data_IF_606718609849
#
_entry.id   IF_606718609849
#
_cell.length_a   1.000
_cell.length_b   1.000
_cell.length_c   1.000
_cell.angle_alpha   90.00
_cell.angle_beta   90.00
_cell.angle_gamma   90.00
#
_symmetry.space_group_name_H-M   'P 1'
#
loop_
_entity.id
_entity.type
_entity.pdbx_description
1 polymer ?
#
# COMPACT_ATOMS: atom_id res chain seq x y z
N UNK A 1 11.18 14.23 -53.51
CA UNK A 1 11.06 14.85 -52.35
C UNK A 1 10.02 15.22 -51.65
N UNK A 2 9.69 15.08 -50.55
CA UNK A 2 8.24 14.96 -49.62
C UNK A 2 8.56 13.97 -48.34
N UNK A 3 8.61 14.62 -47.09
CA UNK A 3 8.86 13.87 -45.85
C UNK A 3 8.67 12.31 -45.46
N UNK A 4 8.74 11.46 -45.29
CA UNK A 4 8.49 10.60 -43.87
C UNK A 4 8.88 10.54 -42.65
N UNK A 5 7.45 11.36 -42.30
CA UNK A 5 7.03 11.70 -40.89
C UNK A 5 7.78 11.00 -39.88
N UNK A 6 9.11 10.83 -38.78
CA UNK A 6 9.08 9.65 -37.92
C UNK A 6 8.61 10.47 -36.95
N UNK A 7 7.49 9.72 -36.60
CA UNK A 7 7.50 9.93 -35.01
C UNK A 7 8.07 9.15 -33.94
N UNK A 8 8.87 9.89 -33.41
CA UNK A 8 9.79 9.80 -32.11
C UNK A 8 8.82 9.51 -30.73
N UNK A 9 9.09 8.30 -30.38
CA UNK A 9 8.51 8.04 -28.95
C UNK A 9 9.80 8.87 -28.18
N UNK A 10 9.50 9.90 -27.45
CA UNK A 10 10.17 10.42 -27.32
C UNK A 10 10.36 9.15 -25.52
N UNK A 11 10.70 7.85 -25.43
CA UNK A 11 11.35 7.10 -23.96
C UNK A 11 12.21 8.71 -23.18
N UNK A 12 11.13 8.88 -22.07
CA UNK A 12 11.36 9.72 -20.50
C UNK A 12 12.47 8.55 -20.20
N UNK A 13 13.81 9.23 -20.12
CA UNK A 13 14.51 8.55 -19.25
C UNK A 13 14.23 8.78 -18.05
N UNK A 14 13.72 7.50 -17.13
CA UNK A 14 13.55 7.78 -16.00
C UNK A 14 14.50 8.14 -15.12
N UNK A 15 14.90 9.28 -14.97
CA UNK A 15 15.56 9.79 -13.88
C UNK A 15 15.10 9.98 -12.81
N UNK A 16 15.51 8.34 -12.02
CA UNK A 16 14.96 8.22 -10.34
C UNK A 16 15.89 7.80 -9.80
N UNK A 17 16.82 8.01 -8.70
CA UNK A 17 17.52 7.19 -8.00
C UNK A 17 16.55 5.80 -7.47
N UNK A 18 17.15 4.94 -7.73
CA UNK A 18 16.26 3.91 -7.23
C UNK A 18 16.23 3.48 -6.24
N UNK A 19 14.59 3.74 -5.65
CA UNK A 19 14.38 3.82 -3.93
C UNK A 19 15.08 2.60 -2.93
N UNK A 20 15.86 1.79 -3.70
CA UNK A 20 16.18 0.91 -2.76
C UNK A 20 15.97 -0.53 -2.89
N UNK A 21 14.65 -0.93 -3.46
CA UNK A 21 13.75 -1.90 -3.48
C UNK A 21 14.27 -3.00 -4.70
N UNK A 22 14.74 -3.96 -4.02
CA UNK A 22 15.89 -5.14 -5.00
C UNK A 22 14.20 -6.11 -4.48
N UNK A 23 14.07 -5.79 -5.88
CA UNK A 23 12.95 -6.69 -6.51
C UNK A 23 13.64 -8.10 -6.73
N UNK A 24 13.73 -8.94 -5.85
CA UNK A 24 13.60 -10.34 -5.94
C UNK A 24 12.95 -11.55 -6.92
N UNK A 25 13.12 -12.25 -7.49
CA UNK A 25 12.46 -13.05 -8.49
C UNK A 25 11.15 -13.84 -7.62
N UNK A 26 10.33 -13.81 -7.68
CA UNK A 26 9.05 -14.55 -7.11
C UNK A 26 9.33 -16.11 -7.29
N UNK A 27 10.93 -16.74 -6.85
CA UNK A 27 10.48 -18.14 -6.20
C UNK A 27 10.15 -17.90 -4.88
N UNK A 28 9.14 -19.25 -5.64
CA UNK A 28 8.07 -20.07 -5.23
C UNK A 28 9.11 -20.51 -3.79
N UNK A 29 8.71 -19.93 -2.80
CA UNK A 29 9.02 -20.15 -1.27
C UNK A 29 8.00 -20.63 -0.67
N UNK A 30 7.60 -21.90 -0.39
CA UNK A 30 6.84 -22.90 0.33
C UNK A 30 5.59 -22.68 0.09
N UNK A 31 4.96 -23.20 -0.85
CA UNK A 31 4.20 -23.98 -1.44
C UNK A 31 2.36 -23.59 -0.96
N UNK A 32 2.32 -21.80 -0.14
CA UNK A 32 1.20 -21.74 0.13
C UNK A 32 1.01 -20.74 -0.75
N UNK A 33 -0.08 -20.81 -1.91
CA UNK A 33 -0.67 -20.08 -2.57
C UNK A 33 -1.82 -18.98 -1.95
N UNK A 34 -1.09 -18.02 -0.91
CA UNK A 34 -1.82 -17.67 -0.36
C UNK A 34 -1.83 -16.07 -0.78
N UNK A 35 -2.72 -15.25 -1.35
CA UNK A 35 -2.32 -13.77 -1.53
C UNK A 35 -2.12 -12.73 -0.95
N UNK A 36 -2.52 -13.18 0.94
CA UNK A 36 -1.97 -12.49 1.35
C UNK A 36 -1.34 -13.35 2.58
N UNK A 37 0.30 -12.66 3.18
CA UNK A 37 0.97 -12.84 4.46
C UNK A 37 -0.02 -13.65 5.43
N UNK A 38 -0.77 -14.58 5.33
CA UNK A 38 -0.63 -15.07 6.86
C UNK A 38 0.42 -15.66 6.87
N UNK A 39 1.47 -15.45 8.38
CA UNK A 39 2.34 -15.87 7.97
C UNK A 39 2.68 -17.55 8.46
N UNK A 40 2.31 -18.42 7.54
CA UNK A 40 2.95 -19.58 6.91
C UNK A 40 3.85 -19.43 6.17
N UNK A 41 5.41 -19.30 6.33
CA UNK A 41 6.31 -19.73 6.05
C UNK A 41 6.38 -21.33 6.76
N UNK A 42 6.17 -22.43 5.60
CA UNK A 42 6.77 -23.88 6.34
C UNK A 42 8.03 -23.42 6.68
N UNK A 43 8.17 -23.64 7.61
CA UNK A 43 9.54 -23.50 8.63
C UNK A 43 10.68 -24.51 7.90
N UNK A 44 10.85 -23.96 6.53
CA UNK A 44 12.56 -24.51 6.49
C UNK A 44 12.97 -24.16 7.19
N UNK A 45 14.19 -24.75 7.31
CA UNK A 45 15.35 -24.84 8.62
C UNK A 45 15.58 -23.41 8.18
N UNK A 46 15.65 -22.55 7.60
CA UNK A 46 16.55 -20.95 8.17
C UNK A 46 15.59 -20.09 9.39
N UNK A 47 16.35 -19.89 10.30
CA UNK A 47 15.76 -19.45 11.41
C UNK A 47 15.09 -18.03 11.14
N UNK A 48 13.57 -18.25 11.65
CA UNK A 48 12.99 -17.04 11.57
C UNK A 48 13.87 -15.28 12.04
N UNK A 49 13.46 -14.39 11.19
CA UNK A 49 14.69 -13.24 11.20
C UNK A 49 14.56 -12.79 12.60
N UNK A 50 15.70 -12.63 13.24
CA UNK A 50 15.10 -11.98 14.79
C UNK A 50 14.79 -10.91 14.70
N UNK A 51 12.97 -10.60 14.85
CA UNK A 51 12.71 -9.17 15.36
C UNK A 51 13.65 -8.20 15.63
N UNK A 52 13.82 -7.29 15.51
CA UNK A 52 14.61 -6.18 15.88
C UNK A 52 13.78 -5.80 17.11
N UNK A 53 14.49 -6.11 18.11
CA UNK A 53 14.27 -5.32 19.51
C UNK A 53 14.08 -3.79 19.62
N UNK A 54 13.35 -3.43 19.73
CA UNK A 54 13.28 -1.71 19.93
C UNK A 54 13.21 -0.85 21.24
N UNK A 55 13.97 -0.37 22.03
CA UNK A 55 14.31 0.20 23.30
C UNK A 55 13.38 1.87 23.26
N UNK A 56 12.69 1.69 24.25
CA UNK A 56 11.51 2.76 24.38
C UNK A 56 12.83 4.36 24.33
N UNK A 57 12.91 5.11 23.38
CA UNK A 57 13.20 6.15 23.52
C UNK A 57 12.58 7.47 24.28
N UNK A 58 13.10 7.89 25.40
CA UNK A 58 12.74 8.75 26.55
C UNK A 58 12.31 9.99 25.79
N UNK A 59 10.90 10.38 25.67
CA UNK A 59 11.05 12.32 25.93
C UNK A 59 10.17 12.28 24.32
N UNK A 60 10.14 11.16 23.65
CA UNK A 60 9.49 11.31 22.63
C UNK A 60 8.32 11.34 21.99
N UNK A 61 7.29 9.81 23.14
CA UNK A 61 5.94 10.03 23.41
C UNK A 61 5.77 10.09 24.88
N UNK A 62 4.88 10.60 25.40
CA UNK A 62 4.59 10.81 26.43
C UNK A 62 3.13 10.38 26.79
N UNK A 63 4.21 8.63 27.51
CA UNK A 63 3.26 7.39 27.99
C UNK A 63 2.15 7.67 29.13
N UNK A 64 2.78 8.61 29.75
CA UNK A 64 1.84 8.91 31.18
C UNK A 64 2.41 7.81 32.35
N UNK A 65 2.50 7.95 33.88
CA UNK A 65 2.23 6.80 34.68
C UNK A 65 1.31 6.01 34.39
N UNK A 66 1.82 4.40 34.93
CA UNK A 66 1.96 3.28 34.69
C UNK A 66 0.80 2.77 33.82
N UNK A 67 1.05 3.30 32.05
CA UNK A 67 1.08 2.69 31.20
C UNK A 67 1.23 1.34 30.73
N UNK A 68 -0.28 0.63 30.54
CA UNK A 68 0.13 -0.97 30.38
C UNK A 68 0.78 -1.12 29.39
N UNK A 69 2.09 -1.89 29.23
CA UNK A 69 2.97 -1.87 27.96
C UNK A 69 2.60 -2.89 26.86
N UNK A 70 2.81 -1.83 25.79
CA UNK A 70 2.51 -2.58 24.46
C UNK A 70 3.97 -3.17 23.92
N UNK A 71 4.05 -4.73 23.04
CA UNK A 71 4.81 -4.61 22.71
C UNK A 71 5.79 -3.74 21.29
N UNK A 72 4.66 -2.95 20.84
CA UNK A 72 5.30 -2.14 19.95
C UNK A 72 5.75 -0.48 20.58
N UNK A 73 5.58 -0.41 21.46
CA UNK A 73 6.06 0.89 22.47
C UNK A 73 7.60 1.65 21.94
N UNK A 74 8.62 0.56 22.12
CA UNK A 74 10.23 0.83 21.62
C UNK A 74 10.12 1.12 19.92
N UNK A 75 9.40 0.38 19.13
CA UNK A 75 9.41 0.87 17.87
C UNK A 75 8.51 2.02 17.69
N UNK A 76 7.16 1.93 18.03
CA UNK A 76 6.80 3.38 17.79
C UNK A 76 7.40 4.75 18.26
N UNK A 77 8.51 4.70 19.40
CA UNK A 77 9.26 6.08 19.62
C UNK A 77 10.21 6.16 19.28
N UNK A 78 10.65 4.79 17.91
CA UNK A 78 11.71 4.81 17.41
C UNK A 78 11.31 5.78 15.67
N UNK A 79 9.72 5.19 15.35
CA UNK A 79 9.50 5.17 14.30
C UNK A 79 9.16 7.48 14.56
N UNK A 80 8.57 7.44 15.67
CA UNK A 80 8.29 9.43 15.68
C UNK A 80 9.70 9.86 15.58
N UNK A 81 10.84 9.39 16.48
CA UNK A 81 12.59 9.78 16.35
C UNK A 81 12.69 9.81 14.77
N UNK A 82 12.56 8.55 14.20
CA UNK A 82 12.68 8.86 12.71
C UNK A 82 12.25 10.19 11.79
N UNK A 83 10.88 9.71 12.19
CA UNK A 83 9.69 10.61 11.29
C UNK A 83 9.99 12.13 11.95
N UNK A 84 10.80 12.43 12.69
CA UNK A 84 10.87 14.00 13.30
C UNK A 84 12.51 14.25 12.57
N UNK A 85 13.33 13.66 12.93
CA UNK A 85 14.09 13.87 11.88
C UNK A 85 14.32 13.54 10.59
N UNK A 86 13.88 13.42 10.00
CA UNK A 86 13.39 13.03 8.01
C UNK A 86 12.75 14.37 8.04
N UNK A 87 12.23 14.94 8.43
CA UNK A 87 11.80 16.16 8.56
C UNK A 87 12.25 17.65 9.19
N UNK A 88 13.22 17.71 9.74
CA UNK A 88 14.61 18.26 10.21
C UNK A 88 14.92 18.69 8.92
N UNK A 89 15.27 17.96 8.28
CA UNK A 89 16.09 17.75 6.64
C UNK A 89 15.43 18.39 5.89
N UNK A 90 14.15 17.45 5.53
CA UNK A 90 13.36 17.45 4.47
C UNK A 90 12.77 18.53 4.36
N UNK A 91 12.21 19.11 5.90
CA UNK A 91 11.43 20.30 5.28
C UNK A 91 12.67 21.48 5.09
N UNK A 92 13.95 21.76 5.64
CA UNK A 92 14.72 22.43 5.16
C UNK A 92 15.22 22.71 3.52
N UNK A 93 15.44 21.46 2.71
CA UNK A 93 15.23 21.42 1.66
C UNK A 93 14.27 21.42 0.89
N UNK A 94 13.09 20.90 1.05
CA UNK A 94 11.63 21.57 0.31
C UNK A 94 11.59 23.30 0.67
N UNK A 95 10.93 23.55 1.82
CA UNK A 95 10.58 24.69 1.77
C UNK A 95 11.02 26.19 2.13
N UNK A 96 12.35 25.27 2.55
CA UNK A 96 13.58 26.51 2.58
C UNK A 96 13.53 27.10 4.44
N UNK A 97 13.07 26.14 4.95
CA UNK A 97 13.32 26.96 6.00
C UNK A 97 13.61 25.64 7.56
N UNK A 98 13.54 25.52 9.00
CA UNK A 98 13.83 24.98 9.93
C UNK A 98 12.71 24.44 10.11
N UNK A 99 12.52 22.91 10.43
CA UNK A 99 11.19 22.09 10.86
C UNK A 99 11.31 22.30 12.57
N UNK A 100 10.37 23.40 13.18
CA UNK A 100 10.09 23.16 14.43
C UNK A 100 9.50 22.21 15.01
N UNK A 101 9.98 21.29 15.85
CA UNK A 101 9.50 20.76 16.42
C UNK A 101 7.64 20.61 17.31
N UNK A 102 7.40 19.41 17.20
CA UNK A 102 5.97 19.57 18.29
C UNK A 102 5.84 20.12 19.34
N UNK A 103 5.62 21.66 20.02
CA UNK A 103 5.87 22.09 20.97
C UNK A 103 4.59 21.68 21.96
N UNK A 104 3.89 21.11 22.04
CA UNK A 104 2.92 19.74 22.42
C UNK A 104 2.82 18.69 22.82
N UNK A 105 3.68 18.16 22.25
CA UNK A 105 4.82 16.63 21.96
C UNK A 105 3.66 15.47 21.44
N UNK A 106 3.85 14.37 21.88
CA UNK A 106 3.43 13.09 21.43
C UNK A 106 2.80 11.82 22.50
N UNK A 107 1.38 11.96 22.69
CA UNK A 107 0.64 11.25 23.14
C UNK A 107 -0.06 9.96 23.17
N UNK A 108 0.03 9.18 24.19
CA UNK A 108 -0.28 7.40 24.26
C UNK A 108 -1.85 7.63 25.42
N UNK A 109 -3.02 7.69 24.20
CA UNK A 109 -4.16 7.46 24.83
C UNK A 109 -4.59 6.00 25.41
N UNK A 110 -5.17 5.88 26.71
CA UNK A 110 -5.89 4.73 26.89
C UNK A 110 -6.86 5.12 28.61
N UNK A 111 -7.56 3.86 28.53
CA UNK A 111 -8.66 4.27 29.70
C UNK A 111 -8.04 4.96 31.08
N UNK A 112 -6.98 4.12 31.74
CA UNK A 112 -6.37 4.00 32.96
C UNK A 112 -5.12 5.08 32.92
N UNK A 113 -5.47 5.86 32.31
CA UNK A 113 -4.15 7.13 31.91
C UNK A 113 -4.44 8.15 32.75
N UNK A 114 -3.82 8.37 33.99
CA UNK A 114 -4.06 9.50 34.83
C UNK A 114 -3.58 10.83 34.69
N UNK A 115 -2.83 11.38 33.43
CA UNK A 115 -2.23 12.32 33.07
C UNK A 115 -3.31 12.79 32.17
N UNK A 116 -3.42 14.17 32.02
CA UNK A 116 -4.10 15.06 31.10
C UNK A 116 -3.67 14.91 29.54
N UNK A 117 -3.95 14.59 28.70
CA UNK A 117 -3.95 14.98 27.22
C UNK A 117 -4.20 16.61 26.89
N UNK A 118 -3.55 17.29 25.83
CA UNK A 118 -3.34 18.34 26.02
C UNK A 118 -5.18 18.93 25.22
N UNK A 119 -6.04 19.58 25.78
CA UNK A 119 -7.05 19.75 24.80
C UNK A 119 -6.64 20.01 23.37
N UNK A 120 -7.60 20.00 22.04
CA UNK A 120 -7.70 20.18 20.91
C UNK A 120 -8.76 21.42 20.57
N UNK A 121 -8.14 22.98 20.65
CA UNK A 121 -9.14 24.44 20.56
C UNK A 121 -10.16 24.34 21.99
N UNK A 122 -10.19 23.38 22.97
CA UNK A 122 -10.89 23.29 23.77
C UNK A 122 -10.13 23.93 25.39
N UNK A 123 -10.46 24.07 26.33
CA UNK A 123 -10.09 24.74 27.56
C UNK A 123 -10.13 23.37 28.66
N UNK A 124 -10.58 22.32 28.72
CA UNK A 124 -10.26 21.17 28.76
C UNK A 124 -9.33 20.10 28.33
N UNK A 125 -8.62 19.30 28.64
CA UNK A 125 -8.04 18.24 27.92
C UNK A 125 -8.61 17.20 27.31
N UNK A 126 -8.42 16.74 25.94
CA UNK A 126 -9.01 15.65 25.73
C UNK A 126 -8.64 14.48 26.58
N UNK A 127 -10.21 13.58 26.37
CA UNK A 127 -10.15 12.53 26.93
C UNK A 127 -9.81 11.39 26.12
N UNK A 128 -9.52 10.13 27.25
CA UNK A 128 -9.39 8.45 26.30
C UNK A 128 -10.89 8.56 24.89
N UNK A 129 -12.19 9.18 25.26
CA UNK A 129 -12.70 8.92 24.26
C UNK A 129 -12.36 9.94 23.01
N UNK A 130 -12.75 11.13 23.40
CA UNK A 130 -12.21 12.07 22.27
C UNK A 130 -10.92 11.36 21.34
N UNK A 131 -9.86 10.80 21.61
CA UNK A 131 -9.01 10.28 20.93
C UNK A 131 -9.20 9.04 20.58
N UNK A 132 -10.27 7.86 20.96
CA UNK A 132 -10.34 6.92 20.25
C UNK A 132 -11.52 6.56 19.31
N UNK A 133 -12.39 8.50 19.48
CA UNK A 133 -13.08 8.28 18.38
C UNK A 133 -12.58 8.49 17.16
N UNK A 134 -11.05 9.72 17.09
CA UNK A 134 -10.62 9.80 16.27
C UNK A 134 -9.59 8.42 15.68
N UNK A 135 -9.20 7.96 16.96
CA UNK A 135 -7.55 6.61 16.36
C UNK A 135 -6.70 7.45 16.38
N UNK A 136 -6.45 8.30 15.95
CA UNK A 136 -4.96 8.89 15.70
C UNK A 136 -5.16 10.59 15.23
N UNK A 137 -4.57 11.16 16.31
CA UNK A 137 -4.39 12.41 15.25
C UNK A 137 -3.70 14.10 15.69
N UNK A 138 -3.36 14.78 14.96
CA UNK A 138 -2.44 15.83 14.95
C UNK A 138 -3.19 17.25 15.41
N UNK A 139 -3.37 18.02 16.27
CA UNK A 139 -3.90 19.13 16.83
C UNK A 139 -2.96 20.17 16.08
N UNK A 140 -3.79 21.22 15.65
CA UNK A 140 -3.02 22.69 15.27
C UNK A 140 -3.03 23.36 16.65
N UNK A 141 -4.14 23.71 17.02
CA UNK A 141 -4.32 24.61 18.13
C UNK A 141 -3.39 24.35 19.75
N UNK A 142 -3.17 23.05 19.74
CA UNK A 142 -1.84 23.17 20.99
C UNK A 142 -0.92 22.13 20.29
N UNK A 143 -0.81 22.00 19.07
CA UNK A 143 0.51 21.56 18.45
C UNK A 143 1.20 20.26 19.11
N UNK A 144 0.51 19.07 19.28
CA UNK A 144 0.67 17.96 19.28
C UNK A 144 0.08 16.78 18.83
N UNK A 145 0.38 15.78 18.78
CA UNK A 145 -0.44 14.40 18.89
C UNK A 145 -0.61 13.59 19.51
N UNK A 146 -1.82 12.41 19.32
CA UNK A 146 -2.10 11.43 19.82
C UNK A 146 -2.80 10.78 19.41
N UNK A 147 -3.03 9.37 20.27
CA UNK A 147 -3.23 8.14 19.26
C UNK A 147 -4.02 7.33 20.37
N UNK A 148 -4.61 6.66 20.07
CA UNK A 148 -5.31 5.25 20.71
C UNK A 148 -4.62 4.36 20.71
N UNK A 149 -3.63 3.82 21.62
CA UNK A 149 -3.08 3.03 22.39
C UNK A 149 -3.58 1.15 22.96
N UNK A 150 -5.21 1.87 23.31
CA UNK A 150 -6.12 0.58 24.04
C UNK A 150 -6.48 0.01 23.18
N UNK A 151 -7.14 0.18 21.64
CA UNK A 151 -8.21 -0.25 20.90
C UNK A 151 -7.74 -0.11 19.60
N UNK A 152 -7.46 0.96 18.45
CA UNK A 152 -6.94 1.13 17.01
C UNK A 152 -5.71 0.75 17.17
N UNK A 153 -4.95 1.13 17.73
CA UNK A 153 -3.24 0.60 17.24
C UNK A 153 -3.04 -0.49 17.55
N UNK A 154 -3.57 -1.32 18.57
CA UNK A 154 -3.65 -3.12 18.99
C UNK A 154 -4.08 -3.45 17.95
N UNK A 155 -5.01 -3.06 17.21
CA UNK A 155 -5.88 -4.04 15.95
C UNK A 155 -4.82 -3.96 15.03
N UNK A 156 -4.89 -2.78 14.82
CA UNK A 156 -3.51 -2.56 13.55
C UNK A 156 -2.40 -3.45 13.48
N UNK A 157 -1.62 -3.23 14.90
CA UNK A 157 -0.87 -3.95 15.23
C UNK A 157 -0.88 -5.18 14.49
N UNK A 158 -1.68 -5.99 15.17
CA UNK A 158 -2.46 -7.32 15.29
C UNK A 158 -2.61 -7.95 13.52
N UNK A 159 -3.11 -7.46 13.35
CA UNK A 159 -3.59 -7.66 11.89
C UNK A 159 -2.96 -6.93 10.66
N UNK A 160 -1.57 -6.07 10.95
CA UNK A 160 -1.13 -5.74 9.93
C UNK A 160 0.47 -5.50 9.89
N UNK A 161 0.72 -5.09 11.33
CA UNK A 161 2.24 -5.22 11.77
C UNK A 161 2.73 -3.61 12.38
N UNK A 162 3.78 -3.83 13.19
CA UNK A 162 3.60 -2.50 13.76
C UNK A 162 4.21 -0.95 12.87
N UNK A 163 4.65 -1.32 12.04
CA UNK A 163 5.33 -0.77 10.48
C UNK A 163 3.96 0.07 10.05
N UNK A 164 2.85 -1.15 9.30
CA UNK A 164 1.64 -0.04 9.20
C UNK A 164 0.78 1.04 10.29
N UNK A 165 1.17 0.99 11.28
CA UNK A 165 0.76 2.45 12.28
C UNK A 165 1.94 3.12 12.22
N UNK A 166 2.90 2.96 11.82
CA UNK A 166 3.88 3.84 11.71
C UNK A 166 3.64 4.70 10.22
N UNK A 167 3.01 4.05 9.26
CA UNK A 167 2.94 4.88 7.95
C UNK A 167 1.45 5.54 8.58
N UNK A 168 0.53 5.02 9.03
CA UNK A 168 -0.43 5.82 9.72
C UNK A 168 -0.01 7.28 10.52
N UNK A 169 0.71 6.85 11.35
CA UNK A 169 1.37 8.05 12.15
C UNK A 169 1.78 8.75 11.28
N UNK A 170 3.06 8.39 10.51
CA UNK A 170 3.53 9.52 9.45
C UNK A 170 2.77 10.44 8.96
N UNK A 171 1.73 10.03 8.68
CA UNK A 171 0.37 10.83 7.59
C UNK A 171 -0.24 12.13 8.81
N UNK A 172 -0.43 11.25 10.20
CA UNK A 172 -0.68 12.18 11.05
C UNK A 172 -0.22 13.57 11.41
N UNK A 173 1.73 13.35 10.74
CA UNK A 173 2.58 13.96 11.06
C UNK A 173 2.41 14.79 10.16
N UNK A 174 2.26 14.13 8.82
CA UNK A 174 2.03 15.29 7.49
C UNK A 174 1.23 16.34 7.74
N UNK A 175 0.29 16.29 8.56
CA UNK A 175 -0.59 17.25 9.08
C UNK A 175 0.28 18.86 10.16
N UNK A 176 1.51 18.05 11.22
CA UNK A 176 1.80 19.47 11.45
C UNK A 176 2.63 19.50 10.33
N UNK A 177 3.39 19.13 9.69
CA UNK A 177 4.50 19.52 8.69
C UNK A 177 3.34 20.94 7.06
N UNK A 178 2.11 20.27 7.53
CA UNK A 178 1.06 21.27 6.60
C UNK A 178 1.05 22.36 7.75
N UNK A 179 0.56 22.54 9.10
CA UNK A 179 0.55 23.78 9.84
C UNK A 179 1.98 24.85 9.50
N UNK A 180 3.22 23.91 9.55
CA UNK A 180 4.46 24.62 9.21
C UNK A 180 4.79 25.32 8.09
N UNK A 181 4.48 24.62 6.99
CA UNK A 181 4.15 24.96 5.34
C UNK A 181 2.88 25.98 4.99
N UNK A 182 2.15 26.15 6.39
CA UNK A 182 1.04 27.40 6.03
C UNK A 182 -0.08 26.98 5.01
N UNK A 183 -0.30 25.25 5.09
CA UNK A 183 -1.05 24.95 3.98
C UNK A 183 -2.22 24.19 4.90
N UNK A 184 -2.58 24.65 5.88
CA UNK A 184 -3.70 24.20 6.84
C UNK A 184 -4.92 24.59 6.40
N UNK A 185 -4.88 25.77 5.54
CA UNK A 185 -6.82 26.03 4.93
C UNK A 185 -6.68 25.74 3.88
N UNK A 186 -5.77 24.91 3.15
CA UNK A 186 -6.26 24.39 2.10
C UNK A 186 -7.56 23.76 2.03
N UNK A 187 -7.87 22.75 0.69
CA UNK A 187 -9.49 22.13 0.66
C UNK A 187 -9.43 20.75 1.16
N UNK A 188 -10.00 19.84 2.20
CA UNK A 188 -9.71 18.90 3.77
C UNK A 188 -9.45 17.96 2.82
N UNK A 189 -10.26 16.97 0.87
CA UNK A 189 -9.37 16.27 0.89
C UNK A 189 -8.00 16.07 0.26
N UNK A 190 -7.98 17.23 -0.29
CA UNK A 190 -6.72 17.51 -0.60
C UNK A 190 -5.11 17.56 0.05
N UNK A 191 -5.75 18.00 1.34
CA UNK A 191 -4.75 18.32 2.41
C UNK A 191 -4.57 16.74 2.95
N UNK A 192 -5.69 16.02 2.93
CA UNK A 192 -5.57 14.33 3.42
C UNK A 192 -4.46 13.55 2.61
N UNK A 193 -5.12 13.87 1.38
CA UNK A 193 -4.10 13.50 0.34
C UNK A 193 -2.51 13.44 0.41
N UNK A 194 -2.39 15.46 0.64
CA UNK A 194 -0.94 15.03 0.89
C UNK A 194 -0.49 14.42 1.79
N UNK A 195 -1.36 14.89 3.07
CA UNK A 195 -0.73 14.07 4.17
C UNK A 195 0.02 12.19 3.82
N UNK A 196 -1.18 11.89 2.92
CA UNK A 196 -0.61 10.56 2.24
C UNK A 196 1.02 10.32 1.73
N UNK A 197 0.67 11.52 0.81
CA UNK A 197 2.20 11.57 0.10
C UNK A 197 3.25 11.81 1.14
N UNK A 198 3.43 12.51 1.79
CA UNK A 198 4.48 13.06 2.83
C UNK A 198 4.52 11.67 3.70
N UNK A 199 3.71 10.94 4.41
CA UNK A 199 3.64 9.50 5.02
C UNK A 199 4.52 8.61 3.89
N UNK A 200 4.51 8.69 2.61
CA UNK A 200 5.13 7.76 1.20
C UNK A 200 6.39 8.26 1.27
N UNK A 201 6.22 9.25 1.05
CA UNK A 201 8.23 9.77 0.92
C UNK A 201 8.81 9.53 2.15
N UNK A 202 8.42 9.59 3.18
CA UNK A 202 9.11 9.36 4.65
C UNK A 202 9.38 7.53 4.57
N UNK A 203 8.49 6.67 4.37
CA UNK A 203 8.41 5.61 3.92
C UNK A 203 9.55 5.04 2.58
N UNK A 204 9.04 6.20 1.71
CA UNK A 204 11.11 5.86 0.64
C UNK A 204 12.18 5.61 1.58
N UNK A 205 11.99 6.80 2.56
CA UNK A 205 13.28 6.84 3.14
C UNK A 205 13.82 5.73 4.37
N UNK A 206 13.55 5.15 4.81
CA UNK A 206 13.53 3.83 5.66
C UNK A 206 13.44 3.01 4.76
N UNK A 207 12.29 2.86 4.10
CA UNK A 207 12.55 1.52 2.80
C UNK A 207 14.00 1.59 2.10
N UNK A 208 14.72 2.83 1.85
CA UNK A 208 15.90 3.18 1.61
C UNK A 208 16.86 2.80 1.75
N UNK A 209 17.08 2.33 3.23
CA UNK A 209 18.08 2.68 4.31
C UNK A 209 18.33 4.05 4.82
N UNK A 210 17.40 5.27 4.80
CA UNK A 210 18.06 6.33 5.08
C UNK A 210 17.53 6.48 6.62
N UNK A 211 17.11 5.66 7.47
CA UNK A 211 16.83 5.62 9.03
C UNK A 211 17.88 4.76 9.41
N UNK A 212 18.62 5.28 10.53
CA UNK A 212 19.50 4.40 11.36
C UNK A 212 18.80 4.33 12.71
N UNK A 213 17.23 4.24 13.06
CA UNK A 213 16.35 3.97 13.59
C UNK A 213 15.65 2.73 13.77
N UNK A 214 14.71 3.10 12.43
CA UNK A 214 13.91 1.56 11.99
C UNK A 214 14.78 1.01 10.48
N UNK A 215 13.78 0.01 9.80
CA UNK A 215 14.31 -0.35 8.45
C UNK A 215 12.40 -0.78 8.18
N UNK A 216 12.20 -1.04 6.81
CA UNK A 216 11.11 -1.32 5.93
C UNK A 216 11.55 -2.35 4.66
N UNK A 217 10.97 -3.26 5.14
CA UNK A 217 11.19 -4.00 3.61
C UNK A 217 9.41 -3.78 2.57
N UNK A 218 9.49 -4.90 1.57
CA UNK A 218 8.23 -4.49 0.72
C UNK A 218 7.29 -4.85 1.59
N UNK A 219 7.50 -5.92 2.86
CA UNK A 219 5.93 -6.14 3.47
C UNK A 219 5.90 -5.16 4.48
N UNK A 220 6.43 -4.38 4.47
CA UNK A 220 6.30 -3.44 5.73
C UNK A 220 5.54 -2.00 5.18
N UNK A 221 6.10 -1.57 3.64
CA UNK A 221 5.30 -1.02 2.86
C UNK A 221 4.12 -1.36 2.91
N UNK A 222 3.72 -2.62 2.06
CA UNK A 222 2.32 -3.14 1.64
C UNK A 222 1.53 -2.71 3.12
N UNK A 223 2.46 -3.30 4.12
CA UNK A 223 1.18 -3.20 5.55
C UNK A 223 0.57 -2.20 5.79
N UNK A 224 1.42 -0.82 5.52
CA UNK A 224 0.98 0.32 5.63
C UNK A 224 0.07 0.44 4.39
N UNK A 225 0.18 0.68 3.09
CA UNK A 225 -0.55 0.61 2.30
C UNK A 225 -1.92 -0.04 2.64
N UNK A 226 -1.60 -1.75 2.93
CA UNK A 226 -3.30 -1.99 3.59
C UNK A 226 -4.09 -0.82 4.56
N UNK A 227 -3.25 -0.57 5.39
CA UNK A 227 -3.87 0.05 6.65
C UNK A 227 -4.14 1.26 6.16
N UNK A 228 -4.00 2.00 5.11
CA UNK A 228 -4.59 2.62 4.63
C UNK A 228 -5.95 2.50 3.77
N UNK A 229 -6.00 1.88 3.25
CA UNK A 229 -7.23 1.37 2.40
C UNK A 229 -8.52 1.09 3.37
N UNK A 230 -7.75 0.07 4.19
CA UNK A 230 -9.07 -0.32 5.42
C UNK A 230 -9.63 1.08 6.30
N UNK A 231 -8.89 2.66 6.07
CA UNK A 231 -9.54 3.15 7.18
C UNK A 231 -9.77 4.63 5.78
N UNK A 232 -10.04 3.87 4.67
CA UNK A 232 -11.03 4.90 3.53
C UNK A 232 -12.09 5.15 4.05
N UNK A 233 -12.22 6.38 3.13
CA UNK A 233 -13.53 7.01 3.08
C UNK A 233 -14.88 6.05 2.07
N UNK A 234 -16.00 6.14 2.76
CA UNK A 234 -16.83 5.20 1.42
C UNK A 234 -17.32 6.17 0.31
N UNK A 235 -17.39 5.82 -0.92
CA UNK A 235 -17.48 6.75 -1.92
C UNK A 235 -18.69 7.39 -2.25
N UNK A 236 -19.77 6.77 -1.35
CA UNK A 236 -21.66 7.23 -1.21
C UNK A 236 -21.33 8.43 0.01
N UNK A 237 -22.17 8.87 0.29
CA UNK A 237 -22.92 10.26 0.86
C UNK A 237 -22.40 11.38 0.64
N UNK A 238 -21.46 11.74 1.59
CA UNK A 238 -20.88 12.71 1.36
C UNK A 238 -19.60 13.25 0.66
N UNK A 239 -19.28 11.58 0.44
CA UNK A 239 -17.69 11.26 -0.13
C UNK A 239 -16.59 12.07 0.13
N UNK A 240 -16.00 12.67 -0.54
CA UNK A 240 -15.45 13.46 -1.19
C UNK A 240 -15.40 14.85 -0.65
N UNK A 241 -16.97 15.40 -0.87
CA UNK A 241 -16.94 16.46 -0.21
C UNK A 241 -17.65 16.69 1.10
N UNK A 242 -17.62 15.35 2.41
CA UNK A 242 -17.18 16.04 3.44
C UNK A 242 -16.01 16.18 4.06
N UNK A 243 -16.00 17.19 4.94
CA UNK A 243 -15.04 18.17 5.32
C UNK A 243 -13.52 17.19 6.02
N UNK A 244 -13.79 16.25 6.44
CA UNK A 244 -13.46 15.27 7.64
C UNK A 244 -12.95 14.04 6.43
N UNK A 245 -13.06 14.18 4.90
CA UNK A 245 -12.89 13.56 4.01
C UNK A 245 -11.22 12.83 3.56
N UNK A 246 -10.66 11.81 3.97
CA UNK A 246 -9.80 11.04 3.98
C UNK A 246 -9.05 11.15 2.38
N UNK A 247 -10.21 10.45 1.93
CA UNK A 247 -10.21 9.83 0.10
C UNK A 247 -10.87 8.63 -0.07
N UNK A 248 -11.11 8.26 -1.10
CA UNK A 248 -10.74 6.97 -1.69
C UNK A 248 -9.75 6.24 -1.55
N UNK A 249 -9.78 4.70 -1.35
CA UNK A 249 -8.74 3.70 -1.02
C UNK A 249 -7.92 3.98 -2.40
N UNK A 250 -8.30 4.22 -3.60
CA UNK A 250 -7.38 4.45 -4.87
C UNK A 250 -6.76 5.90 -5.04
N UNK A 251 -7.20 6.57 -4.67
CA UNK A 251 -7.09 8.26 -4.29
C UNK A 251 -5.69 7.88 -2.83
N UNK A 252 -6.05 7.51 -2.16
CA UNK A 252 -5.14 7.59 -1.07
C UNK A 252 -3.68 6.68 -1.17
N UNK A 253 -3.66 5.36 -1.90
CA UNK A 253 -2.71 4.72 -2.47
C UNK A 253 -2.23 5.94 -3.39
N UNK A 254 -2.82 6.35 -4.57
CA UNK A 254 -1.82 7.03 -5.03
C UNK A 254 -1.41 7.95 -4.88
N UNK A 255 -1.93 8.47 -3.72
CA UNK A 255 -1.04 10.20 -3.03
C UNK A 255 -0.11 9.60 -2.19
N UNK A 256 0.12 7.97 -1.49
CA UNK A 256 0.98 7.96 -0.80
C UNK A 256 1.97 7.18 -1.87
N UNK A 257 1.95 6.84 -3.13
CA UNK A 257 2.95 6.19 -4.51
C UNK A 257 3.78 7.70 -4.80
N UNK A 258 2.93 8.56 -5.00
CA UNK A 258 3.44 10.08 -5.51
C UNK A 258 4.70 10.42 -4.53
N UNK A 259 4.08 10.27 -3.10
CA UNK A 259 5.61 10.68 -2.15
C UNK A 259 6.13 9.58 -2.20
N UNK A 260 6.06 8.46 -1.92
CA UNK A 260 7.17 7.33 -1.90
C UNK A 260 7.87 7.46 -3.55
N UNK A 261 7.25 7.59 -4.93
CA UNK A 261 8.41 7.99 -5.92
C UNK A 261 9.06 8.91 -6.22
N UNK A 262 8.18 10.33 -5.90
CA UNK A 262 8.82 11.59 -6.17
C UNK A 262 9.04 12.17 -4.73
N UNK A 263 9.19 11.75 -4.11
CA UNK A 263 9.84 12.55 -2.58
C UNK A 263 8.82 13.74 -2.24
N UNK A 264 9.33 14.51 -1.28
CA UNK A 264 8.80 15.45 -0.37
C UNK A 264 8.43 16.71 -1.52
N UNK A 265 9.56 17.06 -2.66
CA UNK A 265 8.99 18.03 -3.28
C UNK A 265 7.67 17.89 -4.91
N UNK A 266 7.41 16.42 -4.83
CA UNK A 266 6.28 16.26 -5.54
C UNK A 266 4.86 16.40 -4.41
N UNK A 267 5.31 16.21 -3.36
CA UNK A 267 4.27 16.12 -2.47
C UNK A 267 3.39 18.15 -2.26
N UNK A 268 4.53 18.87 -3.01
CA UNK A 268 4.07 20.19 -2.57
C UNK A 268 2.90 20.49 -3.75
N UNK A 269 2.93 19.63 -4.89
CA UNK A 269 2.51 20.10 -5.95
C UNK A 269 0.73 20.15 -6.16
N UNK A 270 0.45 19.36 -4.75
CA UNK A 270 -0.91 19.06 -4.89
C UNK A 270 -2.36 20.19 -4.47
N UNK A 271 -1.78 21.45 -4.36
CA UNK A 271 -2.72 22.35 -4.08
C UNK A 271 -2.35 23.19 -5.61
N UNK A 272 -1.65 23.06 -6.43
CA UNK A 272 -1.54 23.56 -7.58
C UNK A 272 -2.06 22.87 -8.97
N UNK A 273 -2.18 21.76 -8.72
CA UNK A 273 -2.37 20.80 -9.74
C UNK A 273 -4.06 20.36 -9.51
N UNK A 274 -5.08 19.69 -10.67
CA UNK A 274 -6.52 20.25 -10.84
C UNK A 274 -6.91 18.40 -10.35
N UNK A 275 -5.95 18.52 -8.88
CA UNK A 275 -6.04 17.14 -8.08
C UNK A 275 -7.59 16.38 -8.33
N UNK A 276 -8.82 17.05 -7.76
CA UNK A 276 -9.92 16.87 -7.03
C UNK A 276 -10.69 15.92 -8.22
N UNK A 277 -10.51 16.92 -9.79
CA UNK A 277 -11.03 15.95 -10.76
C UNK A 277 -10.65 15.34 -11.53
N UNK A 278 -9.25 14.71 -11.35
CA UNK A 278 -8.80 13.35 -11.26
C UNK A 278 -8.99 11.73 -9.90
N UNK A 279 -10.00 12.83 -8.67
CA UNK A 279 -9.91 11.83 -8.12
C UNK A 279 -10.85 10.47 -8.59
N UNK A 280 -10.77 9.52 -8.13
CA UNK A 280 -11.77 8.12 -8.99
C UNK A 280 -12.85 7.80 -8.12
N UNK A 281 -14.16 8.69 -8.15
CA UNK A 281 -15.05 8.66 -7.77
C UNK A 281 -16.26 7.95 -8.56
N UNK A 282 -15.57 6.71 -8.54
CA UNK A 282 -16.93 6.00 -9.70
C UNK A 282 -18.24 5.43 -8.66
N UNK A 283 -19.25 6.05 -8.48
CA UNK A 283 -19.94 5.13 -7.57
C UNK A 283 -20.39 3.65 -8.43
N UNK A 284 -20.55 3.39 -7.39
CA UNK A 284 -20.98 1.19 -7.17
C UNK A 284 -22.78 1.02 -7.48
N UNK A 285 -22.81 1.01 -8.55
CA UNK A 285 -24.21 0.01 -8.80
C UNK A 285 -24.74 -1.05 -7.58
N UNK A 286 -25.07 -0.85 -6.95
CA UNK A 286 -25.53 -1.75 -5.87
C UNK A 286 -26.83 -2.81 -6.32
N UNK A 287 -27.00 -2.69 -7.56
CA UNK A 287 -27.92 -3.54 -7.94
C UNK A 287 -27.15 -4.41 -8.84
N UNK A 288 -25.84 -4.56 -9.47
CA UNK A 288 -25.31 -5.32 -10.10
C UNK A 288 -25.58 -6.66 -9.29
N UNK A 289 -25.40 -7.39 -10.01
CA UNK A 289 -25.94 -8.54 -9.21
C UNK A 289 -24.65 -9.57 -9.03
N UNK A 290 -23.19 -9.08 -9.49
CA UNK A 290 -21.87 -9.41 -9.14
C UNK A 290 -20.98 -8.20 -7.93
N UNK A 291 -21.88 -6.88 -7.55
CA UNK A 291 -21.21 -6.47 -6.88
C UNK A 291 -20.00 -6.00 -7.92
N UNK A 292 -20.31 -5.69 -9.34
CA UNK A 292 -18.76 -4.95 -10.00
C UNK A 292 -17.73 -5.66 -10.40
N UNK A 293 -17.87 -7.57 -9.81
CA UNK A 293 -16.70 -8.29 -10.01
C UNK A 293 -17.14 -9.03 -11.25
N UNK A 294 -16.17 -8.98 -12.01
CA UNK A 294 -16.27 -9.60 -13.33
C UNK A 294 -16.13 -11.18 -12.93
N UNK A 295 -17.42 -12.22 -13.86
CA UNK A 295 -17.34 -13.63 -13.41
C UNK A 295 -16.04 -13.88 -13.60
N UNK A 296 -15.67 -15.00 -13.09
CA UNK A 296 -13.98 -15.93 -12.89
C UNK A 296 -14.21 -15.97 -14.97
N UNK A 297 -15.30 -16.95 -15.10
CA UNK A 297 -15.65 -17.34 -16.81
C UNK A 297 -16.83 -16.81 -17.05
N UNK A 298 -17.03 -16.57 -18.14
CA UNK A 298 -18.20 -15.55 -18.95
C UNK A 298 -18.97 -17.06 -19.59
N UNK A 299 -20.13 -17.66 -19.01
CA UNK A 299 -20.93 -18.85 -19.47
C UNK A 299 -21.41 -18.83 -21.30
N UNK A 300 -22.13 -17.36 -21.35
CA UNK A 300 -22.43 -16.86 -22.22
C UNK A 300 -22.17 -15.28 -22.79
N UNK A 301 -21.18 -15.65 -23.94
CA UNK A 301 -20.25 -14.35 -23.93
C UNK A 301 -20.88 -13.54 -25.26
N UNK A 302 -20.94 -12.53 -25.04
CA UNK A 302 -21.88 -11.28 -25.81
C UNK A 302 -21.13 -11.57 -27.40
N UNK A 303 -22.23 -12.23 -28.30
CA UNK A 303 -21.68 -12.27 -29.85
C UNK A 303 -21.02 -11.25 -30.38
N UNK A 304 -21.05 -10.00 -29.85
CA UNK A 304 -20.52 -8.68 -30.88
C UNK A 304 -19.22 -8.03 -29.67
N UNK A 305 -19.14 -8.59 -28.61
CA UNK A 305 -18.50 -8.00 -27.53
C UNK A 305 -17.23 -8.95 -27.22
N UNK A 306 -17.81 -9.93 -27.19
CA UNK A 306 -16.81 -10.93 -26.59
C UNK A 306 -16.89 -11.20 -25.18
N UNK A 307 -16.23 -12.34 -24.57
CA UNK A 307 -16.38 -12.95 -23.03
C UNK A 307 -15.89 -11.69 -22.26
N UNK A 308 -16.85 -11.62 -21.08
CA UNK A 308 -16.62 -10.57 -20.30
C UNK A 308 -16.30 -10.75 -18.53
N UNK A 309 -15.29 -11.88 -18.94
CA UNK A 309 -14.89 -12.87 -17.29
C UNK A 309 -13.16 -12.44 -17.43
N UNK A 310 -13.09 -12.76 -15.73
CA UNK A 310 -11.47 -12.45 -15.88
C UNK A 310 -10.50 -13.16 -16.47
N UNK A 311 -10.88 -14.36 -16.67
CA UNK A 311 -10.14 -15.71 -17.34
C UNK A 311 -9.31 -15.44 -18.97
N UNK A 312 -10.52 -14.54 -19.26
CA UNK A 312 -10.20 -13.98 -20.88
C UNK A 312 -9.45 -12.94 -21.14
N UNK A 313 -10.31 -11.46 -20.47
CA UNK A 313 -9.50 -10.64 -20.11
C UNK A 313 -8.88 -10.05 -20.07
N UNK A 314 -8.47 -10.63 -18.65
CA UNK A 314 -6.58 -10.39 -17.98
C UNK A 314 -5.60 -10.77 -18.57
N UNK A 315 -6.08 -12.42 -18.83
CA UNK A 315 -4.86 -12.93 -19.75
C UNK A 315 -4.57 -12.33 -21.28
N UNK A 316 -5.90 -11.87 -21.94
CA UNK A 316 -5.47 -11.03 -22.98
C UNK A 316 -4.47 -9.48 -23.24
N UNK A 317 -5.40 -9.30 -22.24
CA UNK A 317 -4.54 -7.24 -21.55
C UNK A 317 -3.13 -7.73 -21.74
N UNK A 318 -2.28 -9.18 -20.67
CA UNK A 318 -1.80 -9.22 -20.03
C UNK A 318 -0.61 -9.58 -21.91
N UNK A 319 -0.77 -10.23 -22.56
CA UNK A 319 -0.91 -10.95 -23.93
C UNK A 319 -0.45 -9.99 -24.63
N UNK A 320 -1.32 -8.30 -24.94
CA UNK A 320 -0.86 -7.80 -25.41
C UNK A 320 0.14 -6.32 -24.89
N UNK A 321 0.08 -6.27 -23.34
CA UNK A 321 0.83 -6.08 -22.76
C UNK A 321 2.28 -6.55 -23.08
N UNK A 322 2.64 -7.53 -22.88
CA UNK A 322 4.07 -8.11 -22.87
C UNK A 322 4.77 -7.77 -24.30
N UNK A 323 3.97 -8.66 -25.56
CA UNK A 323 4.45 -8.81 -26.22
C UNK A 323 4.54 -7.33 -27.47
N UNK A 324 3.93 -6.39 -26.95
CA UNK A 324 4.56 -5.16 -27.37
C UNK A 324 5.64 -4.44 -27.10
N UNK A 325 5.42 -4.87 -25.30
CA UNK A 325 6.93 -4.44 -24.59
C UNK A 325 7.90 -5.36 -25.41
N UNK A 326 7.90 -6.43 -25.41
CA UNK A 326 8.94 -7.15 -25.94
C UNK A 326 9.30 -6.81 -27.47
N UNK A 327 8.98 -6.43 -27.85
CA UNK A 327 8.72 -6.31 -29.33
C UNK A 327 9.41 -4.75 -29.10
N UNK A 328 9.29 -3.96 -28.28
CA UNK A 328 10.08 -2.80 -28.49
C UNK A 328 11.27 -2.74 -28.18
N UNK A 329 11.69 -3.87 -27.26
CA UNK A 329 12.77 -3.69 -26.65
C UNK A 329 13.67 -5.13 -27.55
N UNK A 330 13.12 -5.63 -28.31
CA UNK A 330 14.11 -6.93 -29.46
C UNK A 330 14.15 -8.34 -28.75
N UNK A 331 13.28 -8.69 -27.74
CA UNK A 331 13.07 -9.68 -27.08
C UNK A 331 12.20 -10.28 -27.70
N UNK A 332 12.49 -11.54 -28.00
CA UNK A 332 11.80 -12.92 -28.59
C UNK A 332 10.64 -13.65 -27.66
N UNK A 333 9.44 -12.99 -27.36
CA UNK A 333 8.40 -13.33 -26.40
C UNK A 333 6.99 -14.14 -27.15
N UNK A 334 6.87 -15.17 -27.07
CA UNK A 334 5.64 -16.38 -27.55
C UNK A 334 4.66 -16.39 -25.96
N UNK A 335 3.27 -15.20 -26.41
CA UNK A 335 2.39 -15.67 -25.52
C UNK A 335 1.92 -16.65 -25.09
N UNK A 336 2.19 -17.23 -23.33
CA UNK A 336 1.69 -18.44 -23.28
C UNK A 336 0.33 -18.98 -23.22
N UNK A 337 0.36 -20.48 -23.45
CA UNK A 337 -1.39 -20.87 -23.64
C UNK A 337 -1.87 -20.59 -22.28
N UNK A 338 -3.24 -20.53 -21.97
CA UNK A 338 -3.79 -21.29 -20.38
C UNK A 338 -4.49 -22.48 -20.33
N UNK A 339 -4.46 -23.03 -18.97
CA UNK A 339 -4.57 -24.40 -18.99
C UNK A 339 -5.39 -24.41 -17.67
N UNK A 340 -6.49 -24.81 -16.88
CA UNK A 340 -7.53 -24.94 -15.97
C UNK A 340 -6.84 -26.54 -15.41
N UNK A 341 -6.93 -26.72 -14.10
CA UNK A 341 -7.36 -27.64 -13.39
C UNK A 341 -7.86 -27.15 -11.88
N UNK A 342 -8.29 -28.89 -11.65
CA UNK A 342 -9.07 -28.38 -10.24
C UNK A 342 -8.29 -28.79 -9.04
N UNK A 343 -8.28 -28.21 -7.79
CA UNK A 343 -7.56 -27.93 -6.56
C UNK A 343 -7.49 -29.45 -6.22
N UNK A 344 -8.18 -30.95 -6.32
CA UNK A 344 -8.27 -32.08 -6.00
C UNK A 344 -7.37 -32.94 -7.30
N UNK A 345 -6.99 -32.26 -8.40
CA UNK A 345 -6.34 -33.02 -9.10
C UNK A 345 -7.05 -33.60 -10.38
N UNK A 346 -6.89 -33.82 -11.04
CA UNK A 346 -5.40 -34.92 -11.48
C UNK A 346 -4.54 -33.14 -12.09
N UNK A 347 -3.18 -33.28 -11.65
CA UNK A 347 -2.20 -32.18 -11.80
C UNK A 347 -1.77 -32.42 -13.32
N UNK A 348 -1.44 -31.22 -14.10
CA UNK A 348 -0.45 -31.62 -14.89
C UNK A 348 0.53 -31.99 -14.90
N UNK A 349 1.51 -31.85 -15.70
CA UNK A 349 2.80 -32.08 -15.46
C UNK A 349 3.68 -30.90 -16.48
N UNK A 350 4.63 -30.83 -15.60
CA UNK A 350 5.47 -29.66 -15.84
C UNK A 350 6.87 -30.15 -14.99
N UNK A 351 8.11 -30.22 -16.58
CA UNK A 351 9.29 -30.34 -15.98
C UNK A 351 9.73 -29.21 -14.86
N UNK A 352 10.40 -30.01 -13.93
CA UNK A 352 10.54 -28.66 -12.72
C UNK A 352 9.64 -28.46 -11.81
N UNK A 353 8.35 -28.88 -11.57
CA UNK A 353 7.52 -28.82 -11.40
C UNK A 353 6.91 -29.47 -9.81
N UNK A 354 7.11 -29.37 -9.49
CA UNK A 354 6.32 -30.63 -8.13
C UNK A 354 4.74 -30.67 -7.99
N UNK A 355 4.27 -31.55 -7.86
CA UNK A 355 2.40 -31.81 -7.59
C UNK A 355 2.17 -31.19 -6.49
N UNK A 356 3.16 -30.72 -5.26
CA UNK A 356 2.77 -29.74 -3.88
C UNK A 356 2.66 -28.35 -4.30
N UNK A 357 3.08 -28.23 -5.70
CA UNK A 357 3.03 -26.87 -6.07
C UNK A 357 1.51 -26.10 -7.15
N UNK A 358 0.73 -27.25 -7.33
CA UNK A 358 0.05 -27.11 -8.03
C UNK A 358 -1.56 -26.53 -7.12
N UNK A 359 -1.64 -26.95 -6.19
CA UNK A 359 -3.00 -26.48 -4.86
C UNK A 359 -3.01 -24.96 -4.81
N UNK A 360 -4.01 -24.54 -5.10
CA UNK A 360 -3.95 -22.80 -4.71
C UNK A 360 -2.72 -21.99 -5.52
N UNK A 361 -2.52 -22.20 -6.28
CA UNK A 361 -1.90 -21.68 -7.79
C UNK A 361 -2.16 -21.44 -9.04
N UNK A 362 -1.36 -20.52 -9.59
CA UNK A 362 -1.49 -19.87 -11.36
C UNK A 362 0.16 -19.93 -11.11
N UNK A 363 0.29 -20.49 -12.18
CA UNK A 363 1.79 -20.75 -12.44
C UNK A 363 2.60 -21.19 -14.36
N UNK A 364 3.57 -20.45 -14.22
CA UNK A 364 3.88 -20.38 -15.46
C UNK A 364 4.74 -22.18 -16.02
N UNK A 365 4.38 -22.62 -16.67
CA UNK A 365 5.70 -23.63 -17.08
C UNK A 365 5.96 -23.67 -18.12
N UNK A 366 7.92 -23.64 -18.47
CA UNK A 366 8.38 -22.54 -19.31
C UNK A 366 8.57 -24.18 -20.49
N UNK A 367 8.62 -25.23 -19.90
CA UNK A 367 9.10 -26.42 -20.69
C UNK A 367 7.80 -26.66 -21.83
N UNK A 368 6.30 -26.15 -21.96
CA UNK A 368 5.52 -26.32 -22.92
C UNK A 368 4.98 -25.33 -23.17
N UNK A 369 5.33 -23.82 -22.19
CA UNK A 369 4.70 -22.43 -22.68
C UNK A 369 3.65 -22.52 -22.46
N UNK A 370 2.99 -22.87 -20.87
CA UNK A 370 1.89 -22.81 -20.53
C UNK A 370 1.86 -22.33 -19.35
N UNK A 371 0.38 -21.21 -19.14
CA UNK A 371 -0.07 -20.76 -17.63
C UNK A 371 -1.01 -22.35 -17.15
N UNK A 372 -0.67 -22.96 -16.36
CA UNK A 372 -1.47 -23.62 -15.50
C UNK A 372 -2.11 -22.96 -14.35
N UNK A 373 -3.51 -23.12 -14.29
CA UNK A 373 -3.76 -22.59 -13.23
C UNK A 373 -4.93 -23.10 -12.31
N UNK A 374 -5.39 -23.27 -10.94
CA UNK A 374 -6.21 -23.92 -10.15
C UNK A 374 -7.55 -22.99 -9.99
N UNK A 375 -8.22 -23.63 -10.89
CA UNK A 375 -9.92 -23.06 -10.89
C UNK A 375 -11.06 -23.01 -10.04
N UNK A 376 -10.92 -23.99 -9.17
CA UNK A 376 -11.57 -23.84 -7.67
C UNK A 376 -10.92 -22.77 -6.48
N UNK A 377 -9.47 -22.23 -6.59
CA UNK A 377 -8.89 -21.56 -6.09
C UNK A 377 -9.58 -20.42 -6.53
N UNK A 378 -9.02 -20.19 -7.96
CA UNK A 378 -9.28 -18.92 -8.56
C UNK A 378 -11.07 -18.75 -8.18
N UNK A 379 -11.73 -19.58 -8.31
CA UNK A 379 -13.45 -19.04 -8.43
C UNK A 379 -13.65 -18.53 -6.68
N UNK A 380 -12.63 -18.96 -5.23
CA UNK A 380 -12.79 -19.09 -4.51
C UNK A 380 -12.34 -17.29 -3.64
N UNK A 381 -11.12 -17.20 -4.68
CA UNK A 381 -10.63 -15.97 -4.31
C UNK A 381 -11.33 -14.37 -5.22
N UNK A 382 -11.94 -14.96 -6.25
CA UNK A 382 -12.93 -13.94 -6.98
C UNK A 382 -13.76 -13.78 -6.44
N UNK A 383 -14.44 -14.82 -5.45
CA UNK A 383 -16.03 -14.31 -4.76
C UNK A 383 -15.69 -13.70 -3.13
N UNK A 384 -14.41 -13.98 -3.23
CA UNK A 384 -13.98 -13.53 -1.19
C UNK A 384 -14.36 -11.85 -1.71
N UNK A 385 -14.60 -11.34 -0.66
CA UNK A 385 -15.38 -10.20 -0.41
C UNK A 385 -14.14 -9.33 -0.01
N UNK A 386 -12.99 -9.61 0.95
CA UNK A 386 -12.04 -8.81 0.91
C UNK A 386 -10.76 -8.40 -0.75
N UNK A 387 -10.82 -9.69 -1.38
CA UNK A 387 -10.00 -9.82 -2.73
C UNK A 387 -10.71 -9.23 -4.00
N UNK A 388 -11.74 -10.23 -3.79
CA UNK A 388 -12.71 -9.70 -5.28
C UNK A 388 -11.99 -10.11 -6.56
N UNK A 389 -12.13 -9.94 -7.58
CA UNK A 389 -11.69 -10.33 -8.91
C UNK A 389 -10.65 -10.16 -9.38
N UNK A 390 -10.28 -8.96 -9.18
CA UNK A 390 -8.73 -8.61 -9.31
C UNK A 390 -7.47 -9.15 -8.66
N UNK A 391 -7.62 -9.58 -7.81
CA UNK A 391 -6.70 -10.75 -6.75
C UNK A 391 -6.58 -11.84 -7.86
N UNK A 392 -7.68 -12.20 -8.71
CA UNK A 392 -7.23 -13.47 -9.52
C UNK A 392 -6.18 -13.04 -10.54
N UNK A 393 -6.47 -12.00 -10.97
CA UNK A 393 -5.71 -10.68 -11.63
C UNK A 393 -3.98 -10.69 -11.67
N UNK A 394 -4.24 -10.45 -10.35
CA UNK A 394 -2.97 -10.33 -9.97
C UNK A 394 -1.88 -12.01 -9.80
N UNK A 395 -2.69 -12.64 -10.11
CA UNK A 395 -2.25 -14.16 -10.00
C UNK A 395 -1.83 -14.80 -11.84
N UNK A 396 -1.99 -14.11 -12.56
CA UNK A 396 -2.10 -14.22 -13.97
C UNK A 396 -1.04 -12.90 -14.01
N UNK A 397 -0.69 -12.13 -13.63
CA UNK A 397 -0.19 -11.22 -13.81
C UNK A 397 1.30 -11.66 -13.21
N UNK A 398 1.64 -12.34 -12.07
CA UNK A 398 2.54 -13.23 -11.62
C UNK A 398 3.20 -14.27 -12.70
N UNK A 399 2.37 -15.07 -13.16
CA UNK A 399 2.61 -16.06 -14.03
C UNK A 399 3.15 -15.92 -15.51
N UNK A 400 2.34 -14.35 -16.54
CA UNK A 400 3.13 -13.49 -17.12
C UNK A 400 4.20 -13.37 -16.68
N UNK A 401 4.48 -13.08 -15.70
CA UNK A 401 6.21 -12.07 -15.36
C UNK A 401 7.08 -13.22 -15.27
N UNK A 402 6.84 -14.18 -15.31
CA UNK A 402 7.59 -15.53 -14.54
C UNK A 402 7.95 -15.58 -16.23
N UNK A 403 6.77 -15.86 -17.71
CA UNK A 403 7.18 -16.27 -18.73
C UNK A 403 8.14 -14.89 -19.50
N UNK A 404 8.12 -13.90 -19.35
CA UNK A 404 8.78 -12.69 -19.93
C UNK A 404 10.48 -12.33 -19.40
N UNK A 405 10.74 -12.97 -17.89
CA UNK A 405 11.66 -13.64 -17.20
C UNK A 405 12.24 -14.31 -17.86
N UNK A 406 11.72 -15.30 -18.30
CA UNK A 406 12.25 -16.86 -19.18
C UNK A 406 12.74 -16.47 -20.04
N UNK A 407 11.81 -15.68 -20.75
CA UNK A 407 12.11 -15.17 -22.40
C UNK A 407 13.76 -13.61 -22.55
N UNK A 408 13.48 -13.87 -21.22
CA UNK A 408 14.77 -12.32 -21.20
C UNK A 408 16.58 -13.14 -21.03
N UNK A 409 16.00 -14.42 -20.58
CA UNK A 409 17.33 -15.10 -20.15
C UNK A 409 18.40 -15.93 -21.72
#
# INVERSE_FOLDING_TARGET
>A
MGLVGMVAVVAAACGATDPGVSATQSRLSDGDGQLFPTDTTVAGDDPAPVEPTYDIIPGVVDFGADKPAQPYDGFLTAAFGDIQAFWNDAFVESYGATFEPLSGGIYAAYPTRQEAIPGCGTPTGSTYEDVASLGAFYCIEGDFMAYDDDSLLPSLVNDLGKEAVAVVLAHEFGHAVQARAKEWDQPGVLKEQQADCFAGAWSAHVASGGSDLIVFDDADVRSGLVAMINVRDPIEGDGLADPQAHGTGFDRVGAFQDGFEGGVLRCKTFFTEDRISAMVNILFDREDPNAGNLPLIDANPDPDLGPSDIVTLIPASLEFFWTDLAAANGVPFTPPTLQAYSTAGPFPSCAGVDEQQYPRNVLFCAADNVIYWDQDFALELSQDLLTGDMSVGYLFSNAFSDAIQTALR
#
